data_IF_942502610713
#
_entry.id   IF_942502610713
#
_cell.length_a   1.000
_cell.length_b   1.000
_cell.length_c   1.000
_cell.angle_alpha   90.00
_cell.angle_beta   90.00
_cell.angle_gamma   90.00
#
_symmetry.space_group_name_H-M   'P 1'
#
loop_
_entity.id
_entity.type
_entity.pdbx_description
1 polymer ?
#
# COMPACT_ATOMS: atom_id res chain seq x y z
N UNK A 1 26.65 12.45 -2.40
CA UNK A 1 26.84 11.51 -2.75
C UNK A 1 26.52 10.33 -1.65
N UNK A 2 25.35 9.63 -1.89
CA UNK A 2 24.93 8.68 -1.22
C UNK A 2 23.86 7.65 -2.25
N UNK A 3 23.44 7.65 -3.65
CA UNK A 3 22.85 6.83 -4.38
C UNK A 3 22.95 4.99 -3.92
N UNK A 4 23.97 4.99 -4.25
CA UNK A 4 24.91 3.26 -4.37
C UNK A 4 23.95 2.17 -3.43
N UNK A 5 24.26 2.69 -2.04
CA UNK A 5 23.68 2.24 -0.90
C UNK A 5 21.93 2.18 -1.18
N UNK A 6 21.10 2.95 -1.66
CA UNK A 6 19.69 2.81 -1.68
C UNK A 6 19.44 1.85 -3.03
N UNK A 7 20.22 2.21 -4.20
CA UNK A 7 19.92 1.02 -4.85
C UNK A 7 20.00 -0.30 -4.68
N UNK A 8 21.43 -0.53 -3.93
CA UNK A 8 21.26 -2.03 -3.48
C UNK A 8 20.11 -2.43 -2.42
N UNK A 9 19.81 -1.54 -1.58
CA UNK A 9 18.53 -1.97 -0.63
C UNK A 9 17.14 -2.28 -1.25
N UNK A 10 16.98 -1.32 -3.11
CA UNK A 10 15.82 -1.80 -3.77
C UNK A 10 15.91 -3.33 -4.58
N UNK A 11 17.30 -3.12 -4.79
CA UNK A 11 17.42 -4.61 -5.46
C UNK A 11 17.43 -5.79 -4.74
N UNK A 12 17.93 -5.65 -3.19
CA UNK A 12 17.20 -6.89 -2.32
C UNK A 12 16.12 -6.98 -2.12
N UNK A 13 15.48 -5.78 -1.78
CA UNK A 13 13.83 -5.99 -1.42
C UNK A 13 12.88 -5.93 -2.35
N UNK A 14 13.21 -5.51 -3.94
CA UNK A 14 12.99 -6.51 -5.10
C UNK A 14 12.97 -7.73 -5.65
N UNK A 15 14.23 -8.46 -4.96
CA UNK A 15 14.03 -9.98 -5.08
C UNK A 15 13.14 -10.86 -4.23
N UNK A 16 13.12 -9.92 -2.98
CA UNK A 16 12.57 -11.03 -2.13
C UNK A 16 10.85 -11.02 -2.02
N UNK A 17 10.53 -9.33 -2.63
CA UNK A 17 9.21 -9.31 -3.44
C UNK A 17 8.99 -10.75 -4.50
N UNK A 18 9.85 -10.54 -5.29
CA UNK A 18 9.61 -11.42 -6.31
C UNK A 18 9.11 -13.37 -5.90
N UNK A 19 10.52 -13.59 -4.70
CA UNK A 19 10.29 -15.12 -4.53
C UNK A 19 8.87 -15.26 -3.38
N UNK A 20 8.94 -14.18 -2.31
CA UNK A 20 7.49 -14.02 -1.54
C UNK A 20 6.56 -14.17 -2.78
N UNK A 21 6.37 -13.82 -3.40
CA UNK A 21 5.18 -13.48 -4.59
C UNK A 21 5.59 -15.10 -5.64
N UNK A 22 6.12 -15.42 -5.78
CA UNK A 22 6.08 -16.82 -6.83
C UNK A 22 6.08 -18.18 -6.06
N UNK A 23 6.80 -18.16 -4.61
CA UNK A 23 7.28 -19.61 -4.13
C UNK A 23 6.62 -19.20 -2.51
N UNK A 24 5.89 -18.47 -2.25
CA UNK A 24 5.14 -18.26 -0.78
C UNK A 24 6.55 -17.57 0.16
N UNK A 25 6.30 -17.27 1.19
CA UNK A 25 7.51 -17.03 2.81
C UNK A 25 8.29 -17.85 2.37
N UNK A 26 8.42 -19.32 2.42
CA UNK A 26 9.20 -20.16 2.55
C UNK A 26 10.57 -20.39 1.34
N UNK A 27 9.94 -20.09 0.00
CA UNK A 27 10.98 -19.68 -0.91
C UNK A 27 12.24 -18.52 -0.45
N UNK A 28 11.83 -17.27 -0.09
CA UNK A 28 12.47 -16.29 0.31
C UNK A 28 13.41 -16.21 1.43
N UNK A 29 14.57 -17.02 1.21
CA UNK A 29 15.27 -17.49 2.13
C UNK A 29 16.63 -16.60 1.88
N UNK A 30 17.57 -16.40 2.99
CA UNK A 30 18.77 -15.36 2.98
C UNK A 30 19.41 -15.83 1.48
N UNK A 31 19.85 -17.49 1.27
CA UNK A 31 20.48 -17.79 0.40
C UNK A 31 20.08 -16.89 -1.36
N UNK A 32 18.63 -17.36 -1.57
CA UNK A 32 17.95 -16.97 -2.19
C UNK A 32 17.44 -15.80 -3.08
N UNK A 33 17.50 -14.68 -1.92
CA UNK A 33 17.37 -13.42 -1.95
C UNK A 33 18.77 -12.85 -2.30
N UNK A 34 19.95 -13.37 -1.96
CA UNK A 34 21.39 -13.28 -2.47
C UNK A 34 21.52 -13.41 -3.34
N UNK A 35 21.18 -14.56 -4.14
CA UNK A 35 21.34 -15.06 -5.33
C UNK A 35 20.47 -14.26 -6.30
N UNK A 36 19.35 -13.85 -5.91
CA UNK A 36 18.43 -13.22 -7.12
C UNK A 36 18.45 -11.76 -7.30
N UNK A 37 19.13 -11.13 -6.08
CA UNK A 37 19.29 -9.30 -6.12
C UNK A 37 20.63 -9.30 -6.13
N UNK A 38 21.89 -10.01 -6.29
CA UNK A 38 23.16 -10.23 -6.55
C UNK A 38 23.78 -9.56 -5.58
N UNK A 39 23.26 -9.34 -4.83
CA UNK A 39 23.74 -8.68 -3.08
C UNK A 39 24.87 -9.63 -2.86
N UNK A 40 25.51 -9.91 -2.06
CA UNK A 40 26.83 -10.67 -0.99
C UNK A 40 25.74 -10.98 0.58
N UNK A 41 25.73 -11.95 0.29
CA UNK A 41 24.93 -12.53 2.04
C UNK A 41 25.15 -11.68 3.54
N UNK A 42 26.87 -11.40 3.28
CA UNK A 42 27.14 -10.53 4.51
C UNK A 42 26.25 -9.46 4.58
N UNK A 43 25.96 -8.81 3.18
CA UNK A 43 25.67 -7.23 3.29
C UNK A 43 24.20 -7.18 3.50
N UNK A 44 23.10 -8.55 2.93
CA UNK A 44 22.04 -8.58 3.70
C UNK A 44 21.72 -8.74 5.40
N UNK A 45 22.54 -9.35 5.77
CA UNK A 45 22.31 -9.76 7.62
C UNK A 45 23.17 -8.53 7.80
N UNK A 46 24.41 -7.46 7.51
CA UNK A 46 24.89 -6.36 8.22
C UNK A 46 23.63 -5.32 7.65
N UNK A 47 22.75 -5.21 6.67
CA UNK A 47 21.99 -4.33 6.46
C UNK A 47 19.95 -4.29 7.21
N UNK A 48 19.71 -5.75 7.15
CA UNK A 48 18.30 -5.73 7.85
C UNK A 48 18.97 -6.99 8.70
N UNK A 49 19.78 -7.09 9.51
CA UNK A 49 20.25 -8.67 10.67
C UNK A 49 19.54 -9.62 10.21
N UNK A 50 18.04 -9.99 9.75
CA UNK A 50 17.68 -11.27 10.00
C UNK A 50 16.80 -11.09 8.42
N UNK A 51 16.23 -12.73 8.15
CA UNK A 51 15.10 -13.03 7.04
C UNK A 51 13.94 -11.67 7.81
N UNK A 52 13.52 -12.13 8.82
CA UNK A 52 11.89 -11.36 9.19
C UNK A 52 11.94 -9.86 9.05
N UNK A 53 12.93 -9.74 9.28
CA UNK A 53 13.71 -8.34 8.98
C UNK A 53 13.52 -7.35 7.29
N UNK A 54 13.94 -8.44 6.64
CA UNK A 54 13.97 -8.34 4.92
C UNK A 54 12.35 -8.32 4.52
N UNK A 55 11.57 -9.19 5.53
CA UNK A 55 9.81 -9.63 4.78
C UNK A 55 9.40 -8.21 5.52
N UNK A 56 9.62 -8.19 6.70
CA UNK A 56 9.03 -6.79 6.75
C UNK A 56 9.46 -5.43 6.00
N UNK A 57 10.73 -5.09 5.97
CA UNK A 57 11.19 -4.25 5.64
C UNK A 57 10.57 -4.07 3.53
N UNK A 58 10.74 -5.51 2.93
CA UNK A 58 10.19 -5.84 1.63
C UNK A 58 8.50 -5.37 2.08
N UNK A 59 7.51 -5.60 3.28
CA UNK A 59 6.47 -5.27 2.91
C UNK A 59 5.89 -3.87 3.32
N UNK A 60 6.71 -3.04 4.37
CA UNK A 60 6.48 -1.75 4.95
C UNK A 60 6.68 -0.94 3.21
N UNK A 61 7.90 -1.26 2.68
CA UNK A 61 8.27 -0.70 0.99
C UNK A 61 7.40 -0.30 0.18
N UNK A 62 6.17 -1.64 0.32
CA UNK A 62 5.08 -1.31 -0.60
C UNK A 62 4.26 -0.49 -0.06
N UNK A 63 3.93 -0.63 1.72
CA UNK A 63 3.03 0.46 2.00
C UNK A 63 3.40 1.71 1.93
N UNK A 64 4.89 2.26 1.85
CA UNK A 64 5.43 3.34 1.84
C UNK A 64 4.92 3.95 0.58
N UNK A 65 5.04 3.15 -0.71
CA UNK A 65 4.74 3.58 -2.15
C UNK A 65 3.63 3.91 -1.98
N UNK A 66 2.42 3.11 -1.36
CA UNK A 66 1.08 3.56 -1.42
C UNK A 66 0.45 4.52 -0.90
N UNK A 67 1.48 5.10 0.30
CA UNK A 67 0.93 6.21 1.11
C UNK A 67 1.50 7.17 0.46
N UNK A 68 2.43 6.92 -0.36
CA UNK A 68 3.05 8.10 -1.46
C UNK A 68 2.02 8.66 -2.34
N UNK A 69 0.80 7.49 -3.25
CA UNK A 69 0.14 8.03 -3.60
C UNK A 69 -1.44 8.42 -3.12
N UNK A 70 -1.67 7.86 -2.24
CA UNK A 70 -3.18 8.36 -0.67
C UNK A 70 -2.76 9.34 -0.58
N UNK A 71 -1.56 9.87 -0.02
CA UNK A 71 -1.27 11.57 0.46
C UNK A 71 -0.91 12.20 -0.92
N UNK A 72 -0.83 12.22 -2.32
CA UNK A 72 -0.79 13.05 -3.22
C UNK A 72 -2.15 13.47 -3.67
N UNK A 73 -3.33 12.33 -3.77
CA UNK A 73 -4.35 12.64 -3.88
C UNK A 73 -4.97 13.02 -2.47
N UNK A 74 -4.42 13.41 -1.48
CA UNK A 74 -5.53 13.80 -0.46
C UNK A 74 -5.07 15.69 -0.85
N UNK A 75 -4.36 15.97 -1.67
CA UNK A 75 -4.06 17.03 -1.96
C UNK A 75 -4.14 17.74 -3.23
N UNK A 76 -4.87 16.80 -3.93
CA UNK A 76 -5.22 17.00 -5.63
C UNK A 76 -5.92 17.71 -5.85
N UNK A 77 -7.63 17.74 -5.00
CA UNK A 77 -8.75 18.78 -4.88
C UNK A 77 -8.88 20.16 -3.74
N UNK A 78 -9.78 20.83 -4.16
CA UNK A 78 -10.22 21.82 -2.92
C UNK A 78 -11.40 21.58 -2.39
N UNK A 79 -12.46 20.45 -3.13
CA UNK A 79 -13.84 19.79 -3.01
C UNK A 79 -13.65 18.34 -2.24
N UNK A 80 -13.80 18.07 -0.67
CA UNK A 80 -13.85 17.44 0.19
C UNK A 80 -14.25 15.98 -0.86
N UNK A 81 -15.30 16.16 -1.75
CA UNK A 81 -15.89 14.83 -2.85
C UNK A 81 -14.93 14.20 -3.33
N UNK A 82 -14.56 15.32 -4.00
CA UNK A 82 -13.45 14.93 -5.14
C UNK A 82 -12.01 14.51 -4.41
N UNK A 83 -11.68 15.14 -3.39
CA UNK A 83 -10.79 14.83 -2.37
C UNK A 83 -10.46 12.87 -1.74
N UNK A 84 -11.94 12.64 -1.50
CA UNK A 84 -12.28 11.43 -1.68
C UNK A 84 -12.37 10.63 -2.96
N UNK A 85 -12.84 10.84 -4.08
CA UNK A 85 -12.52 10.19 -5.09
C UNK A 85 -10.93 9.89 -5.62
N UNK A 86 -10.41 11.21 -5.44
CA UNK A 86 -9.02 10.88 -5.75
C UNK A 86 -8.42 10.15 -5.24
N UNK A 87 -8.70 9.96 -3.56
CA UNK A 87 -7.82 8.98 -2.35
C UNK A 87 -8.69 7.81 -3.05
N UNK A 88 -9.39 7.48 -3.38
CA UNK A 88 -10.35 6.25 -3.64
C UNK A 88 -9.37 5.66 -5.32
N UNK A 89 -8.97 6.22 -6.16
CA UNK A 89 -8.44 6.40 -7.10
C UNK A 89 -6.79 6.23 -7.12
N UNK A 90 -6.53 5.96 -5.68
CA UNK A 90 -5.10 6.30 -5.73
C UNK A 90 -5.08 4.71 -5.56
N UNK A 91 -5.68 3.40 -5.33
CA UNK A 91 -5.45 2.40 -4.77
C UNK A 91 -5.13 1.37 -7.31
N UNK A 92 -6.03 2.04 -7.33
CA UNK A 92 -5.90 1.52 -8.73
C UNK A 92 -4.75 2.07 -9.43
N UNK A 93 -4.03 3.46 -9.14
CA UNK A 93 -3.26 4.46 -9.59
C UNK A 93 -2.08 3.35 -9.45
N UNK A 94 -1.61 3.22 -7.82
CA UNK A 94 -0.96 2.19 -7.00
C UNK A 94 -0.82 0.66 -8.18
N UNK A 95 -1.80 -0.04 -8.20
CA UNK A 95 -1.62 -1.15 -8.73
C UNK A 95 -1.37 -1.16 -10.29
N UNK A 96 -1.56 0.03 -11.38
CA UNK A 96 -0.62 -0.11 -12.32
C UNK A 96 1.00 0.77 -12.29
N UNK A 97 0.83 1.29 -11.55
CA UNK A 97 2.10 1.60 -11.37
C UNK A 97 3.15 0.59 -10.33
N UNK A 98 2.73 -0.11 -9.39
CA UNK A 98 3.59 -1.04 -8.89
C UNK A 98 2.46 -2.37 -9.06
N UNK A 99 2.53 -2.83 -10.00
CA UNK A 99 1.64 -4.28 -10.23
C UNK A 99 2.24 -5.65 -8.95
N UNK A 100 3.26 -5.56 -9.26
CA UNK A 100 4.01 -6.44 -8.05
C UNK A 100 3.93 -6.43 -6.23
N UNK A 101 4.12 -5.10 -5.80
CA UNK A 101 3.83 -4.26 -4.42
C UNK A 101 2.34 -4.41 -4.25
N UNK A 102 1.33 -4.05 -5.20
CA UNK A 102 0.20 -4.54 -5.09
C UNK A 102 -0.44 -5.95 -5.00
N UNK A 103 0.07 -6.51 -6.15
CA UNK A 103 -0.12 -7.90 -5.72
C UNK A 103 0.59 -8.46 -3.90
N UNK A 104 1.42 -8.03 -3.57
CA UNK A 104 2.02 -8.13 -2.07
C UNK A 104 1.23 -8.12 -1.08
N UNK A 105 0.99 -6.85 -1.43
CA UNK A 105 -0.38 -6.06 -0.06
C UNK A 105 -1.49 -6.78 -0.09
N UNK A 106 -2.05 -6.97 -2.06
CA UNK A 106 -3.15 -8.00 -1.68
C UNK A 106 -3.43 -9.92 -0.89
N UNK A 107 -2.10 -9.71 -1.38
CA UNK A 107 -1.85 -11.52 -1.39
C UNK A 107 -1.43 -11.82 0.70
N UNK A 108 -0.53 -11.23 1.14
CA UNK A 108 0.13 -11.18 1.97
C UNK A 108 -0.31 -10.07 3.24
N UNK A 109 -1.21 -10.17 4.63
CA UNK A 109 -1.62 -9.89 5.43
C UNK A 109 -0.44 -9.24 6.20
N UNK A 110 -0.44 -7.63 7.09
CA UNK A 110 0.85 -7.71 7.86
C UNK A 110 0.48 -8.34 9.15
N UNK A 111 -0.34 -8.93 9.53
CA UNK A 111 0.26 -9.77 10.89
C UNK A 111 0.80 -11.08 10.60
N UNK A 112 0.39 -11.83 9.26
CA UNK A 112 1.36 -12.94 9.12
C UNK A 112 2.74 -12.87 8.70
N UNK A 113 3.03 -11.78 8.19
CA UNK A 113 4.87 -10.61 7.97
C UNK A 113 5.52 -10.45 9.22
N UNK A 114 4.88 -9.25 9.60
CA UNK A 114 5.38 -8.18 10.56
C UNK A 114 5.72 -8.61 11.85
N UNK A 115 6.55 -8.87 12.70
CA UNK A 115 6.88 -8.75 14.02
C UNK A 115 6.98 -7.42 14.75
N UNK A 116 6.91 -7.49 16.39
CA UNK A 116 6.30 -6.08 16.83
C UNK A 116 6.60 -5.08 16.59
N UNK A 117 8.29 -4.73 16.23
CA UNK A 117 8.78 -3.11 15.86
C UNK A 117 7.91 -3.21 14.69
N UNK A 118 7.85 -4.00 13.65
CA UNK A 118 7.49 -3.80 11.95
C UNK A 118 5.95 -3.19 12.31
N UNK A 119 5.27 -3.44 13.19
CA UNK A 119 4.11 -2.89 13.29
C UNK A 119 3.89 -1.74 13.89
N UNK A 120 4.77 -1.63 14.96
CA UNK A 120 4.67 -0.36 15.66
C UNK A 120 5.33 1.00 14.04
N UNK A 121 6.14 0.30 13.35
CA UNK A 121 6.55 1.10 12.09
C UNK A 121 5.30 1.75 11.51
N UNK A 122 4.57 0.44 11.25
CA UNK A 122 3.39 -0.01 10.00
C UNK A 122 2.51 1.43 11.13
N UNK A 123 2.26 1.70 12.01
CA UNK A 123 1.20 2.37 12.84
C UNK A 123 1.53 3.92 12.53
N UNK A 124 2.66 4.17 12.86
CA UNK A 124 3.39 5.91 12.24
C UNK A 124 3.09 5.91 11.14
N UNK A 125 3.23 4.72 10.27
CA UNK A 125 3.35 4.88 8.68
C UNK A 125 1.18 5.41 8.82
N UNK A 126 0.73 4.88 9.19
CA UNK A 126 -0.80 5.16 8.77
C UNK A 126 -1.13 6.50 9.62
N UNK A 127 -0.55 6.99 10.16
CA UNK A 127 -1.28 7.94 11.19
C UNK A 127 -1.59 9.20 10.85
N UNK A 128 -0.74 10.03 9.89
CA UNK A 128 -1.65 10.74 8.65
C UNK A 128 -2.38 10.01 7.68
N UNK A 129 -2.51 8.94 7.35
CA UNK A 129 -3.80 8.97 6.90
C UNK A 129 -5.06 8.73 7.38
N UNK A 130 -4.46 8.06 8.43
CA UNK A 130 -6.09 8.05 9.75
C UNK A 130 -6.83 8.94 9.60
N UNK A 131 -5.80 10.04 10.11
CA UNK A 131 -5.86 11.82 10.35
C UNK A 131 -6.56 12.47 9.46
N UNK A 132 -5.70 12.08 8.27
CA UNK A 132 -6.95 13.25 6.75
C UNK A 132 -8.21 12.33 6.88
N UNK A 133 -8.51 11.52 6.57
CA UNK A 133 -9.48 10.07 6.64
C UNK A 133 -10.83 10.64 7.63
N UNK A 134 -10.44 11.19 8.86
CA UNK A 134 -11.21 11.67 10.20
C UNK A 134 -11.29 12.94 9.40
N UNK A 135 -10.83 14.03 8.76
CA UNK A 135 -10.75 15.33 8.69
C UNK A 135 -11.46 14.98 7.26
N UNK A 136 -11.41 14.56 6.39
CA UNK A 136 -12.47 14.24 5.14
C UNK A 136 -13.75 13.45 5.41
N UNK A 137 -14.16 13.23 6.32
CA UNK A 137 -15.31 12.66 7.25
C UNK A 137 -16.14 13.71 7.58
N UNK A 138 -15.02 14.55 8.10
CA UNK A 138 -15.89 15.55 9.08
C UNK A 138 -16.12 16.99 7.48
N UNK A 139 -15.17 17.17 6.72
CA UNK A 139 -15.70 18.21 5.61
C UNK A 139 -16.96 17.29 5.29
N UNK A 140 -16.96 16.31 4.36
CA UNK A 140 -18.28 15.82 3.70
C UNK A 140 -19.46 15.58 4.53
N UNK A 141 -19.66 14.87 5.56
CA UNK A 141 -21.20 14.54 6.44
C UNK A 141 -21.21 15.74 7.60
N UNK A 142 -20.46 16.66 7.64
CA UNK A 142 -20.11 17.43 8.52
C UNK A 142 -20.47 17.36 10.41
N UNK A 143 -20.05 15.73 10.11
CA UNK A 143 -20.31 14.99 11.61
C UNK A 143 -18.90 13.60 11.78
N UNK A 144 -18.38 13.59 13.00
CA UNK A 144 -17.53 12.92 12.90
C UNK A 144 -17.52 11.20 13.50
N UNK A 145 -18.88 10.76 13.86
CA UNK A 145 -19.63 9.68 14.14
C UNK A 145 -19.38 8.63 13.55
N UNK A 146 -19.35 7.27 13.93
CA UNK A 146 -18.44 6.03 13.45
C UNK A 146 -19.51 5.40 12.43
N UNK A 147 -21.08 6.09 11.67
CA UNK A 147 -21.75 5.79 10.82
C UNK A 147 -21.23 6.39 9.83
N UNK A 148 -20.83 7.89 9.52
CA UNK A 148 -19.74 8.70 8.70
C UNK A 148 -18.87 7.92 8.31
N UNK A 149 -17.56 7.72 9.87
CA UNK A 149 -16.83 6.94 9.01
C UNK A 149 -17.06 5.92 8.55
N UNK A 150 -17.70 4.81 8.71
CA UNK A 150 -17.78 4.15 8.42
C UNK A 150 -18.22 3.77 6.18
N UNK A 151 -19.08 4.81 6.19
CA UNK A 151 -19.27 5.65 5.00
C UNK A 151 -18.24 5.79 3.82
N UNK A 152 -17.15 6.69 4.49
CA UNK A 152 -15.93 7.17 3.89
C UNK A 152 -15.27 6.02 3.58
N UNK A 153 -15.26 4.99 4.50
CA UNK A 153 -14.08 4.12 4.62
C UNK A 153 -14.57 2.96 3.13
N UNK A 154 -16.03 2.60 3.25
CA UNK A 154 -16.51 1.83 2.07
C UNK A 154 -16.38 2.20 1.12
N UNK A 155 -16.15 3.77 0.86
CA UNK A 155 -16.15 4.49 -0.50
C UNK A 155 -14.66 4.34 -0.76
N UNK A 156 -13.88 4.75 -0.32
CA UNK A 156 -12.67 4.97 -0.16
C UNK A 156 -11.56 3.82 0.00
N UNK A 157 -11.68 2.91 0.71
CA UNK A 157 -11.19 1.89 1.03
C UNK A 157 -11.58 0.64 0.66
N UNK A 158 -12.72 0.08 1.21
CA UNK A 158 -13.77 -1.24 0.96
C UNK A 158 -13.82 -1.25 -0.69
N UNK A 159 -13.84 -0.52 -1.45
CA UNK A 159 -14.87 -0.85 -2.50
C UNK A 159 -13.37 -1.17 -3.87
N UNK A 160 -12.54 0.49 -3.59
CA UNK A 160 -11.75 0.14 -4.53
C UNK A 160 -10.66 -1.17 -4.54
N UNK A 161 -10.22 -1.37 -3.12
CA UNK A 161 -9.39 -2.36 -2.76
C UNK A 161 -10.32 -3.70 -3.55
N UNK A 162 -11.80 -4.13 -2.90
CA UNK A 162 -12.18 -5.38 -3.62
C UNK A 162 -12.37 -5.16 -5.23
N UNK A 163 -12.36 -3.95 -5.91
CA UNK A 163 -12.23 -3.95 -7.57
C UNK A 163 -11.36 -4.16 -7.77
N UNK A 164 -9.87 -3.64 -6.98
CA UNK A 164 -8.86 -3.62 -7.90
C UNK A 164 -8.25 -5.33 -7.64
N UNK A 165 -8.81 -6.23 -6.32
CA UNK A 165 -8.26 -7.22 -5.77
C UNK A 165 -9.50 -8.08 -6.97
N UNK A 166 -10.56 -7.64 -7.26
CA UNK A 166 -11.12 -8.68 -8.33
C UNK A 166 -10.37 -9.19 -9.56
N UNK A 167 -9.96 -7.86 -10.04
CA UNK A 167 -9.63 -7.40 -11.83
C UNK A 167 -7.93 -8.22 -11.95
N UNK A 168 -6.50 -7.81 -10.57
CA UNK A 168 -5.39 -8.24 -10.85
C UNK A 168 -5.34 -9.36 -11.80
N UNK A 169 -4.16 -9.34 -12.31
CA UNK A 169 -3.30 -8.81 -12.37
C UNK A 169 -3.73 -7.23 -13.64
N UNK A 170 -4.78 -7.70 -13.78
CA UNK A 170 -4.50 -7.01 -15.04
C UNK A 170 -6.50 -5.86 -15.14
N UNK A 171 -5.87 -4.83 -14.47
CA UNK A 171 -6.79 -3.58 -14.83
C UNK A 171 -7.46 -3.03 -15.53
N UNK A 172 -9.23 -3.27 -15.81
CA UNK A 172 -9.79 -2.72 -16.80
C UNK A 172 -9.45 -1.33 -16.99
N UNK A 173 -9.45 -0.88 -18.19
CA UNK A 173 -9.59 0.63 -18.47
C UNK A 173 -10.29 1.32 -18.26
N UNK A 174 -11.72 0.47 -17.94
CA UNK A 174 -12.99 1.39 -17.41
C UNK A 174 -13.11 1.40 -15.91
N UNK A 175 -12.06 1.01 -15.44
CA UNK A 175 -12.61 0.93 -13.46
C UNK A 175 -12.51 1.97 -13.04
N UNK A 176 -11.29 2.95 -13.28
CA UNK A 176 -10.95 4.32 -12.46
C UNK A 176 -12.67 5.37 -13.00
N UNK A 177 -12.75 5.33 -13.94
CA UNK A 177 -14.43 5.58 -14.37
C UNK A 177 -15.34 5.23 -13.74
N UNK A 178 -15.62 3.91 -13.42
CA UNK A 178 -16.57 3.68 -12.69
C UNK A 178 -16.63 3.87 -11.24
N UNK A 179 -15.44 3.68 -10.56
CA UNK A 179 -14.93 3.62 -8.89
C UNK A 179 -15.00 5.22 -8.95
N UNK A 180 -14.76 6.17 -9.94
CA UNK A 180 -15.24 7.15 -9.43
C UNK A 180 -16.88 8.18 -9.49
N UNK A 181 -17.06 7.25 -10.37
CA UNK A 181 -19.05 7.58 -10.53
C UNK A 181 -19.37 6.52 -9.15
N UNK A 182 -19.16 5.95 -8.67
CA UNK A 182 -20.18 4.60 -7.50
C UNK A 182 -19.44 5.58 -5.91
N UNK A 183 -17.86 6.31 -6.01
CA UNK A 183 -17.61 6.71 -4.92
C UNK A 183 -18.87 8.14 -4.78
N UNK A 184 -18.91 8.78 -5.98
CA UNK A 184 -19.53 9.99 -5.79
C UNK A 184 -21.12 9.72 -5.17
N UNK A 185 -21.16 8.42 -5.71
CA UNK A 185 -22.90 8.04 -5.20
C UNK A 185 -23.46 7.72 -4.02
N UNK A 186 -22.10 6.74 -3.45
CA UNK A 186 -21.44 6.29 -2.10
C UNK A 186 -22.22 7.41 -1.21
N UNK A 187 -21.04 8.45 -1.40
CA UNK A 187 -20.78 9.68 -0.67
C UNK A 187 -22.64 10.90 -0.55
N UNK A 188 -22.99 10.54 -1.89
CA UNK A 188 -23.91 11.43 -1.45
C UNK A 188 -25.29 10.81 -0.70
N UNK A 189 -25.10 9.37 -0.72
CA UNK A 189 -26.48 8.80 0.16
C UNK A 189 -25.94 9.02 1.32
N UNK A 190 -27.41 9.49 2.42
CA UNK A 190 -27.65 10.11 3.52
C UNK A 190 -27.80 9.34 4.73
#
# INVERSE_FOLDING_TARGET
MAPERKHASDAILDAARSLLLDGGPRAATIAAIAGASGAPPGTLNHRFGNRAAIMSATWLRAVERFHEHALRALHSAGDPVETAVALSLSVPAFARAYPEDARLLLSLRSADILGAEANSTLDEMNAPLFTAMRDLTRAIYQRGDARSRDRLLRAVVDLPYAAVRRHMPTLPGWLEEDLAAAVRALLASR
#
